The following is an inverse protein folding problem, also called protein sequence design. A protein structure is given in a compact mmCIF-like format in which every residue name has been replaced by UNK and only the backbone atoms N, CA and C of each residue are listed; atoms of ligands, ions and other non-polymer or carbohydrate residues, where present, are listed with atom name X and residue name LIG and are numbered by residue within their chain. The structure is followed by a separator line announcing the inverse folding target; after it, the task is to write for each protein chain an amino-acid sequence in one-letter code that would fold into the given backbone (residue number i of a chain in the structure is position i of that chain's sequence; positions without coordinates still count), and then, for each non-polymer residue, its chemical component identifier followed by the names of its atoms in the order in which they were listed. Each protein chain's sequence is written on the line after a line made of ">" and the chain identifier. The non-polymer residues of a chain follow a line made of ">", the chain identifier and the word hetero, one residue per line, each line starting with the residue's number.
data_IF_920458946628
#
_entry.id   IF_920458946628
#
_cell.length_a   1.000
_cell.length_b   1.000
_cell.length_c   1.000
_cell.angle_alpha   90.00
_cell.angle_beta   90.00
_cell.angle_gamma   90.00
#
_symmetry.space_group_name_H-M   'P 1'
#
loop_
_entity.id
_entity.type
_entity.pdbx_description
1 polymer ?
#
# COMPACT_ATOMS: atom_id res chain seq x y z
N UNK A 1 16.47 17.12 -33.77
CA UNK A 1 16.50 16.21 -32.51
C UNK A 1 15.52 15.40 -32.07
N UNK A 2 14.47 15.87 -31.90
CA UNK A 2 13.17 14.97 -32.37
C UNK A 2 12.84 14.74 -33.78
N UNK A 3 13.23 15.56 -34.14
CA UNK A 3 12.79 15.12 -35.80
C UNK A 3 13.55 13.76 -35.34
N UNK A 4 14.81 13.64 -35.42
CA UNK A 4 15.27 11.76 -34.77
C UNK A 4 14.40 11.03 -34.14
N UNK A 5 13.35 11.56 -33.10
CA UNK A 5 12.42 10.71 -32.78
C UNK A 5 11.18 10.17 -33.97
N UNK A 6 10.42 11.20 -34.20
CA UNK A 6 9.39 11.15 -35.47
C UNK A 6 10.11 10.77 -36.87
N UNK A 7 11.18 10.99 -36.97
CA UNK A 7 12.29 10.35 -38.64
C UNK A 7 12.94 9.14 -38.51
N UNK A 8 13.59 8.93 -37.37
CA UNK A 8 13.92 7.14 -36.86
C UNK A 8 13.75 6.42 -35.72
N UNK A 9 12.14 6.80 -35.61
CA UNK A 9 10.80 5.86 -35.71
C UNK A 9 10.44 5.30 -36.66
N UNK A 10 11.16 4.50 -37.31
CA UNK A 10 11.19 3.55 -38.00
C UNK A 10 10.90 2.01 -37.47
N UNK A 11 11.44 2.71 -35.79
CA UNK A 11 10.87 1.36 -34.93
C UNK A 11 9.50 1.58 -34.76
N UNK A 12 8.91 0.09 -35.36
CA UNK A 12 7.31 0.22 -35.27
C UNK A 12 7.00 -0.82 -34.11
N UNK A 13 6.42 -0.14 -32.88
CA UNK A 13 6.22 -1.39 -31.94
C UNK A 13 4.91 -1.63 -31.86
N UNK A 14 5.13 -2.77 -31.42
CA UNK A 14 3.78 -3.39 -31.36
C UNK A 14 2.17 -3.03 -30.21
N UNK A 15 3.20 -2.73 -28.80
CA UNK A 15 2.76 -1.92 -28.00
C UNK A 15 2.48 -0.83 -27.15
N UNK A 16 2.38 -0.10 -26.81
CA UNK A 16 2.47 1.06 -26.70
C UNK A 16 3.37 1.81 -25.21
N UNK A 17 3.39 0.31 -24.41
CA UNK A 17 4.65 0.26 -23.32
C UNK A 17 5.97 0.47 -23.70
N UNK A 18 6.60 -0.32 -24.88
CA UNK A 18 7.95 0.16 -24.84
C UNK A 18 8.17 1.79 -25.85
N UNK A 19 7.25 1.97 -26.52
CA UNK A 19 7.04 3.23 -27.12
C UNK A 19 6.95 4.34 -25.78
N UNK A 20 6.21 4.07 -25.01
CA UNK A 20 5.93 5.18 -23.73
C UNK A 20 7.68 5.53 -23.15
N UNK A 21 8.28 4.46 -22.58
CA UNK A 21 9.39 3.78 -22.06
C UNK A 21 10.76 4.42 -22.88
N UNK A 22 10.38 4.42 -23.94
CA UNK A 22 11.89 4.89 -24.69
C UNK A 22 11.06 6.84 -24.94
N UNK A 23 10.19 7.21 -25.17
CA UNK A 23 9.88 8.68 -25.18
C UNK A 23 10.37 9.03 -24.01
N UNK A 24 10.01 8.38 -22.42
CA UNK A 24 10.55 8.45 -21.27
C UNK A 24 12.08 8.97 -20.72
N UNK A 25 12.57 8.13 -21.89
CA UNK A 25 14.03 8.35 -21.67
C UNK A 25 15.01 9.37 -22.33
N UNK A 26 14.45 9.14 -23.70
CA UNK A 26 14.60 10.51 -24.63
C UNK A 26 14.40 11.69 -24.00
N UNK A 27 13.29 12.60 -23.44
CA UNK A 27 12.59 13.43 -22.53
C UNK A 27 13.71 13.11 -21.35
N UNK A 28 14.46 12.55 -20.99
CA UNK A 28 15.18 12.49 -19.62
C UNK A 28 16.74 12.92 -20.25
N UNK A 29 16.81 12.26 -20.97
CA UNK A 29 18.17 12.50 -21.62
C UNK A 29 18.32 14.00 -22.16
N UNK A 30 17.73 14.78 -22.59
CA UNK A 30 16.61 16.18 -22.76
C UNK A 30 16.23 17.17 -21.74
N UNK A 31 17.22 16.62 -20.25
CA UNK A 31 16.72 17.16 -19.36
C UNK A 31 15.17 17.16 -18.87
N UNK A 32 14.19 16.71 -18.98
CA UNK A 32 12.76 17.01 -18.96
C UNK A 32 12.04 15.51 -18.76
N UNK A 33 10.74 16.05 -18.00
CA UNK A 33 10.06 14.66 -17.31
C UNK A 33 8.57 14.86 -18.93
N UNK A 34 8.21 13.75 -18.97
CA UNK A 34 6.54 13.63 -19.58
C UNK A 34 5.72 13.24 -18.98
N UNK A 35 4.60 13.34 -18.95
CA UNK A 35 3.24 13.12 -18.83
C UNK A 35 1.87 12.45 -19.84
N UNK A 36 1.11 11.59 -19.66
CA UNK A 36 -0.08 11.67 -20.25
C UNK A 36 -0.86 12.08 -19.89
N UNK A 37 -1.74 13.39 -21.14
CA UNK A 37 -2.54 14.44 -20.95
C UNK A 37 -3.73 13.42 -20.46
N UNK A 38 -4.30 12.62 -21.78
CA UNK A 38 -5.10 12.16 -22.20
C UNK A 38 -4.95 10.43 -23.02
N UNK A 39 -5.96 9.70 -23.15
CA UNK A 39 -5.52 8.48 -23.61
C UNK A 39 -6.88 8.02 -24.14
N UNK A 40 -6.79 7.31 -25.16
CA UNK A 40 -7.67 6.64 -25.73
C UNK A 40 -7.13 5.15 -25.84
N UNK A 41 -7.97 4.33 -24.97
CA UNK A 41 -7.04 2.80 -25.28
C UNK A 41 -7.01 2.45 -26.37
N UNK A 42 -5.84 1.84 -27.17
CA UNK A 42 -5.77 0.94 -28.28
C UNK A 42 -5.85 2.07 -29.47
N UNK A 43 -6.14 3.24 -28.83
CA UNK A 43 -5.84 4.33 -30.58
C UNK A 43 -5.31 5.44 -30.09
N UNK A 44 -4.89 5.95 -29.31
CA UNK A 44 -3.83 7.31 -29.38
C UNK A 44 -3.40 7.68 -27.80
N UNK A 45 -2.59 7.88 -27.89
CA UNK A 45 -2.00 8.68 -26.11
C UNK A 45 -1.47 10.17 -26.59
N UNK A 46 -1.61 11.29 -25.83
CA UNK A 46 -1.18 12.79 -25.67
C UNK A 46 -0.67 12.58 -24.34
N UNK A 47 0.75 12.61 -25.04
CA UNK A 47 1.77 13.01 -24.06
C UNK A 47 2.25 14.66 -23.91
N UNK A 48 2.42 15.06 -22.46
CA UNK A 48 2.92 16.59 -22.42
C UNK A 48 3.86 16.93 -21.48
N UNK A 49 4.48 17.79 -21.62
CA UNK A 49 5.74 18.06 -20.30
C UNK A 49 4.91 18.17 -18.91
N UNK A 50 5.26 17.97 -18.03
CA UNK A 50 4.76 17.69 -16.42
C UNK A 50 4.80 19.10 -16.17
N UNK A 51 5.58 20.19 -16.65
CA UNK A 51 4.77 21.32 -16.62
C UNK A 51 3.90 21.78 -16.83
N UNK A 52 3.51 21.17 -18.34
CA UNK A 52 2.16 21.67 -19.65
C UNK A 52 0.89 21.60 -18.91
N UNK A 53 0.65 22.70 -19.49
CA UNK A 53 -1.10 23.47 -19.27
C UNK A 53 -1.36 23.97 -17.99
N UNK A 54 -2.41 24.16 -17.62
CA UNK A 54 -2.54 24.95 -16.68
C UNK A 54 -3.66 24.01 -15.59
N UNK A 55 -3.49 24.70 -14.55
CA UNK A 55 -3.84 23.64 -13.05
C UNK A 55 -5.82 23.70 -13.49
N UNK A 56 -6.87 22.95 -13.29
CA UNK A 56 -7.82 23.27 -13.82
C UNK A 56 -8.50 23.38 -12.19
N UNK A 57 -9.11 24.80 -12.20
CA UNK A 57 -9.37 25.71 -10.95
C UNK A 57 -11.07 25.28 -10.61
N UNK A 58 -11.34 23.97 -10.28
CA UNK A 58 -12.82 23.24 -10.27
C UNK A 58 -13.22 24.23 -8.80
N UNK A 59 -12.90 24.95 -8.08
CA UNK A 59 -13.30 25.59 -6.88
C UNK A 59 -13.48 27.06 -6.54
N UNK A 60 -13.17 27.76 -7.89
CA UNK A 60 -12.94 28.97 -7.98
C UNK A 60 -12.14 29.77 -7.46
N UNK A 61 -10.84 29.20 -6.73
CA UNK A 61 -10.12 29.19 -5.63
C UNK A 61 -9.11 30.20 -6.52
N UNK A 62 -8.76 31.65 -6.20
CA UNK A 62 -7.76 32.79 -6.38
C UNK A 62 -6.86 32.80 -5.45
N UNK A 63 -5.70 33.27 -6.39
CA UNK A 63 -4.13 33.19 -5.42
C UNK A 63 -4.30 33.64 -4.02
N UNK A 64 -5.33 34.90 -3.89
CA UNK A 64 -5.66 35.86 -2.67
C UNK A 64 -6.20 34.98 -1.74
N UNK A 65 -6.96 33.78 -2.23
CA UNK A 65 -8.11 32.95 -0.96
C UNK A 65 -7.17 31.92 -0.72
N UNK A 66 -6.12 31.34 -1.11
CA UNK A 66 -5.12 30.44 -1.01
C UNK A 66 -4.63 30.62 0.83
N UNK A 67 -4.63 29.95 1.35
CA UNK A 67 -3.81 29.88 2.79
C UNK A 67 -2.44 29.07 2.53
N UNK A 68 -2.27 28.68 1.52
CA UNK A 68 -0.91 28.12 1.15
C UNK A 68 -0.02 28.41 -0.15
N UNK A 69 0.88 28.77 -0.36
CA UNK A 69 1.70 28.94 -1.92
C UNK A 69 1.81 27.73 -2.70
N UNK A 70 1.66 27.96 -3.60
CA UNK A 70 0.67 26.49 -3.91
C UNK A 70 2.64 25.92 -4.83
N UNK A 71 2.72 24.97 -4.25
CA UNK A 71 4.22 24.56 -4.56
C UNK A 71 3.75 24.06 -6.61
N UNK A 72 3.66 25.02 -7.85
CA UNK A 72 3.39 24.94 -8.70
C UNK A 72 3.98 24.68 -9.73
N UNK A 73 3.99 23.09 -9.74
CA UNK A 73 4.64 22.58 -10.88
C UNK A 73 4.07 22.72 -12.44
N UNK A 74 2.75 23.46 -12.63
CA UNK A 74 2.79 23.77 -13.98
C UNK A 74 3.24 25.24 -14.67
N UNK A 75 3.54 25.21 -14.93
CA UNK A 75 4.71 27.10 -15.98
C UNK A 75 3.63 27.20 -17.43
N UNK A 76 2.53 26.60 -17.84
CA UNK A 76 1.98 26.18 -19.08
C UNK A 76 2.73 25.97 -20.25
N UNK A 77 3.82 24.92 -20.15
CA UNK A 77 4.69 24.15 -21.07
C UNK A 77 3.67 23.77 -22.29
N UNK A 78 4.35 24.37 -22.95
CA UNK A 78 3.16 24.04 -24.47
C UNK A 78 3.82 22.74 -25.35
N UNK A 79 4.76 22.25 -24.77
CA UNK A 79 5.44 20.99 -25.36
C UNK A 79 4.45 19.51 -25.44
N UNK A 80 4.08 18.87 -26.24
CA UNK A 80 2.90 17.88 -26.24
C UNK A 80 3.32 17.23 -27.75
N UNK A 81 3.06 15.97 -27.59
CA UNK A 81 3.69 14.89 -28.39
C UNK A 81 2.31 13.81 -28.57
N UNK A 82 1.73 13.18 -29.56
CA UNK A 82 0.57 12.46 -29.65
C UNK A 82 1.46 11.26 -30.48
N UNK A 83 1.02 10.30 -29.50
CA UNK A 83 1.34 8.81 -30.29
C UNK A 83 0.45 7.91 -30.44
N UNK A 84 -0.02 7.54 -31.81
CA UNK A 84 -1.52 7.07 -32.52
C UNK A 84 -1.02 5.71 -32.66
N UNK A 85 -1.93 4.94 -32.50
CA UNK A 85 -1.66 3.32 -33.54
C UNK A 85 -2.28 3.44 -34.82
N UNK A 86 -1.56 3.03 -35.34
CA UNK A 86 -2.02 3.03 -37.30
C UNK A 86 -2.51 1.55 -37.27
N UNK A 87 -3.80 1.19 -37.82
CA UNK A 87 -4.30 0.84 -38.01
C UNK A 87 -3.73 -0.29 -38.94
N UNK A 88 -2.94 0.22 -40.51
CA UNK A 88 -3.03 -0.19 -41.49
C UNK A 88 -1.20 -0.63 -41.67
N UNK A 89 -0.53 -0.30 -40.79
CA UNK A 89 0.68 -0.91 -40.26
C UNK A 89 0.53 -1.71 -39.03
N UNK A 90 -0.95 -1.78 -38.44
CA UNK A 90 -0.99 -2.64 -36.99
C UNK A 90 0.56 -2.07 -35.92
N UNK A 91 0.96 -0.97 -35.87
CA UNK A 91 1.66 -0.26 -35.06
C UNK A 91 1.70 0.92 -34.54
N UNK A 92 2.40 1.55 -33.73
CA UNK A 92 2.13 2.32 -32.84
C UNK A 92 3.42 3.47 -33.69
N UNK A 93 2.94 5.15 -33.49
CA UNK A 93 3.66 5.83 -33.97
C UNK A 93 3.63 7.06 -33.27
N UNK A 94 4.44 8.35 -33.47
CA UNK A 94 4.49 9.64 -32.86
C UNK A 94 4.67 10.80 -34.09
N UNK A 95 3.38 11.82 -33.44
CA UNK A 95 3.55 12.56 -34.07
C UNK A 95 3.51 13.93 -33.33
N UNK A 96 3.64 14.81 -33.49
CA UNK A 96 3.64 16.62 -32.73
C UNK A 96 2.56 16.63 -32.88
N UNK A 97 1.55 17.67 -31.82
CA UNK A 97 0.05 17.98 -31.87
C UNK A 97 0.60 19.25 -32.98
N UNK A 98 -0.34 19.42 -33.30
CA UNK A 98 -0.65 20.60 -34.45
C UNK A 98 -0.40 22.09 -33.81
N UNK A 99 0.59 22.76 -33.94
CA UNK A 99 0.43 23.88 -33.39
C UNK A 99 1.71 24.23 -32.43
N UNK A 100 2.76 22.56 -32.27
CA UNK A 100 3.80 22.64 -31.67
C UNK A 100 4.43 21.93 -32.72
N UNK A 101 5.50 22.35 -32.54
CA UNK A 101 6.71 22.45 -34.34
C UNK A 101 7.80 21.73 -32.92
N UNK A 102 9.10 20.77 -33.89
CA UNK A 102 10.49 20.68 -32.94
C UNK A 102 10.74 21.66 -32.23
N UNK A 103 10.85 22.89 -32.38
CA UNK A 103 11.55 23.77 -31.69
C UNK A 103 10.73 24.61 -31.13
N UNK A 104 9.62 24.30 -30.51
CA UNK A 104 8.71 24.47 -29.42
C UNK A 104 9.94 24.76 -28.30
N UNK A 105 10.28 25.66 -27.55
CA UNK A 105 11.70 25.57 -26.57
C UNK A 105 10.08 25.59 -25.41
N UNK A 106 10.74 24.54 -24.44
CA UNK A 106 10.39 24.63 -23.32
C UNK A 106 10.41 26.13 -22.71
N UNK A 107 9.41 26.71 -22.07
CA UNK A 107 9.28 27.86 -20.95
C UNK A 107 9.74 27.95 -19.46
N UNK A 108 10.50 26.70 -19.74
CA UNK A 108 11.23 26.52 -17.85
C UNK A 108 12.46 26.15 -18.25
N UNK A 109 13.27 26.25 -17.59
CA UNK A 109 14.86 25.82 -17.56
C UNK A 109 14.20 23.78 -17.53
N UNK A 110 15.51 23.35 -18.14
CA UNK A 110 15.69 21.88 -18.08
C UNK A 110 16.28 21.46 -16.89
N UNK A 111 16.89 22.14 -16.28
CA UNK A 111 17.32 21.70 -14.69
C UNK A 111 16.32 21.94 -13.70
N UNK A 112 14.83 22.71 -14.19
CA UNK A 112 13.83 22.58 -12.47
C UNK A 112 13.01 21.41 -12.58
N UNK A 113 13.39 20.21 -13.66
CA UNK A 113 12.91 18.72 -13.41
C UNK A 113 13.02 17.74 -12.44
N UNK A 114 12.11 18.18 -11.18
CA UNK A 114 12.29 16.94 -10.22
C UNK A 114 12.29 16.03 -10.86
N UNK A 115 13.09 14.36 -10.51
CA UNK A 115 13.33 13.38 -10.89
C UNK A 115 11.94 12.96 -10.85
N UNK A 116 11.41 12.44 -11.94
CA UNK A 116 10.00 11.72 -11.44
C UNK A 116 9.77 11.33 -10.38
N UNK A 117 9.01 11.69 -9.80
CA UNK A 117 8.65 11.27 -8.12
C UNK A 117 7.84 9.73 -8.90
N UNK A 118 8.72 9.09 -8.02
CA UNK A 118 8.58 7.85 -8.53
C UNK A 118 7.20 7.16 -7.77
N UNK A 119 6.27 7.43 -8.15
CA UNK A 119 4.72 7.31 -8.47
C UNK A 119 4.96 5.62 -7.39
N UNK A 120 4.91 6.03 -6.74
CA UNK A 120 4.36 4.64 -5.34
C UNK A 120 3.00 4.45 -6.20
N UNK A 121 3.13 3.02 -6.76
CA UNK A 121 2.27 2.48 -7.78
C UNK A 121 1.07 2.79 -6.73
N UNK A 122 0.32 3.99 -6.41
CA UNK A 122 -0.80 3.94 -6.09
C UNK A 122 -1.80 4.18 -7.53
N UNK A 123 -2.06 3.27 -7.64
CA UNK A 123 -2.99 3.08 -8.93
C UNK A 123 -2.48 2.03 -9.84
N UNK A 124 -2.85 1.11 -9.63
CA UNK A 124 -3.14 -0.21 -10.70
C UNK A 124 -4.61 0.54 -10.26
N UNK A 125 -5.72 0.63 -11.73
CA UNK A 125 -6.76 0.53 -11.35
C UNK A 125 -7.34 -0.95 -10.81
N UNK A 126 -7.49 -0.36 -9.77
CA UNK A 126 -8.25 -1.80 -9.03
C UNK A 126 -9.51 -1.71 -9.70
N UNK A 127 -9.89 -2.74 -10.57
CA UNK A 127 -11.51 -3.08 -10.71
C UNK A 127 -12.33 -2.42 -9.11
N UNK A 128 -12.78 -1.43 -9.69
CA UNK A 128 -14.11 -1.04 -8.36
C UNK A 128 -14.92 -2.14 -8.38
N UNK A 129 -14.37 -3.20 -7.90
CA UNK A 129 -15.07 -4.12 -6.99
C UNK A 129 -15.44 -3.61 -5.89
N UNK A 130 -17.11 -3.87 -5.31
CA UNK A 130 -17.90 -3.40 -4.10
C UNK A 130 -16.68 -3.68 -2.81
N UNK A 131 -15.98 -1.96 -2.32
CA UNK A 131 -15.75 -1.99 -1.32
C UNK A 131 -17.01 -2.14 -0.67
N UNK A 132 -17.11 -2.34 1.24
CA UNK A 132 -18.52 -2.57 1.63
C UNK A 132 -18.82 -1.46 1.75
N UNK A 133 -19.02 -0.14 1.15
CA UNK A 133 -19.19 1.19 1.19
C UNK A 133 -20.38 1.23 -0.07
N UNK A 134 -19.90 0.17 -1.21
CA UNK A 134 -21.05 -0.12 -2.26
C UNK A 134 -22.52 -1.08 -1.87
N UNK A 135 -21.90 -1.82 -1.05
CA UNK A 135 -23.27 -2.19 -0.46
C UNK A 135 -23.98 -1.48 0.56
N UNK A 136 -24.47 -0.15 -0.35
CA UNK A 136 -25.19 1.17 0.43
C UNK A 136 -24.73 1.58 1.56
N UNK A 137 -23.68 2.54 1.75
CA UNK A 137 -23.60 3.47 2.56
C UNK A 137 -23.69 2.92 3.99
N UNK A 138 -22.56 1.98 4.47
CA UNK A 138 -23.01 1.57 6.15
C UNK A 138 -22.48 3.22 6.80
N UNK A 139 -23.57 3.12 7.19
CA UNK A 139 -23.57 4.79 8.34
C UNK A 139 -21.85 4.31 8.78
N UNK A 140 -21.81 5.84 9.34
CA UNK A 140 -20.36 5.68 9.82
C UNK A 140 -20.17 5.16 11.34
N UNK A 141 -21.87 5.39 11.71
CA UNK A 141 -21.60 5.00 12.94
C UNK A 141 -21.45 3.45 12.93
N UNK A 142 -22.92 2.91 12.29
CA UNK A 142 -22.59 1.09 12.08
C UNK A 142 -20.87 0.52 11.72
N UNK A 143 -20.19 0.95 11.52
CA UNK A 143 -18.68 1.31 10.73
C UNK A 143 -18.00 1.12 12.57
N UNK A 144 -18.54 2.13 12.84
CA UNK A 144 -17.63 2.43 14.19
C UNK A 144 -18.08 1.38 15.61
N UNK A 145 -19.36 1.33 15.46
CA UNK A 145 -20.04 0.21 16.35
C UNK A 145 -19.30 -1.02 16.03
N UNK A 146 -19.18 -1.72 14.82
CA UNK A 146 -18.78 -3.17 14.13
C UNK A 146 -17.32 -3.26 14.62
N UNK A 147 -16.59 -2.09 14.38
CA UNK A 147 -14.85 -1.85 14.80
C UNK A 147 -14.72 -1.78 16.49
N UNK A 148 -15.83 -1.42 17.53
CA UNK A 148 -15.61 -1.00 18.49
C UNK A 148 -15.93 -2.60 19.05
N UNK A 149 -16.57 -3.62 18.38
CA UNK A 149 -16.62 -4.61 18.45
C UNK A 149 -15.45 -6.10 18.60
N UNK A 150 -15.33 -5.56 17.30
CA UNK A 150 -14.08 -6.40 17.23
C UNK A 150 -12.81 -6.38 17.84
N UNK A 151 -12.65 -5.04 18.67
CA UNK A 151 -11.11 -4.76 19.14
C UNK A 151 -11.61 -4.59 20.78
N UNK A 152 -13.09 -5.16 20.90
CA UNK A 152 -13.24 -4.68 22.85
C UNK A 152 -12.27 -5.46 23.45
N UNK A 153 -12.31 -4.80 24.53
CA UNK A 153 -10.98 -5.82 25.41
C UNK A 153 -11.96 -6.85 26.81
N UNK A 154 -12.77 -6.36 27.05
CA UNK A 154 -14.09 -7.05 27.95
C UNK A 154 -15.00 -7.19 27.10
N UNK A 155 -16.33 -8.58 27.40
CA UNK A 155 -17.00 -9.20 27.33
C UNK A 155 -18.24 -7.56 27.83
N UNK A 156 -18.10 -6.73 28.42
CA UNK A 156 -18.84 -5.84 29.01
C UNK A 156 -18.78 -4.91 27.36
N UNK A 157 -17.43 -4.01 27.10
CA UNK A 157 -17.25 -3.36 25.82
C UNK A 157 -17.92 -3.69 24.89
N UNK A 158 -18.00 -5.41 24.49
CA UNK A 158 -18.45 -6.18 23.25
C UNK A 158 -19.66 -5.83 23.28
N UNK A 159 -20.69 -6.24 24.28
CA UNK A 159 -22.14 -6.52 24.39
C UNK A 159 -22.64 -4.74 23.97
N UNK A 160 -21.68 -3.85 25.13
CA UNK A 160 -22.02 -2.40 24.31
C UNK A 160 -21.86 -2.16 22.99
N UNK A 161 -20.78 -2.44 22.21
CA UNK A 161 -21.28 -2.15 20.75
C UNK A 161 -22.08 -3.04 20.43
N UNK A 162 -22.19 -4.35 20.76
CA UNK A 162 -23.57 -5.13 19.79
C UNK A 162 -25.36 -4.20 19.96
N UNK A 163 -25.40 -3.67 20.86
CA UNK A 163 -26.31 -2.48 21.49
C UNK A 163 -25.95 -1.12 20.49
N UNK A 164 -24.55 -0.72 20.01
CA UNK A 164 -24.77 0.63 19.35
C UNK A 164 -24.96 0.06 17.75
N UNK A 165 -24.74 -1.30 17.59
CA UNK A 165 -24.80 -1.94 16.55
C UNK A 165 -26.38 -1.84 15.94
N UNK A 166 -27.43 -2.86 16.79
CA UNK A 166 -28.18 -2.64 16.74
C UNK A 166 -28.96 -1.67 16.54
N UNK A 167 -29.03 -0.25 17.73
CA UNK A 167 -29.63 0.88 17.09
C UNK A 167 -29.14 1.84 15.96
N UNK A 168 -27.37 1.42 15.64
CA UNK A 168 -27.09 1.97 14.08
C UNK A 168 -28.46 1.25 12.99
N UNK A 169 -28.32 -0.25 13.08
CA UNK A 169 -29.04 -0.67 12.22
C UNK A 169 -30.62 -0.39 12.14
N UNK A 170 -31.48 -0.20 13.03
CA UNK A 170 -32.37 -0.04 13.30
C UNK A 170 -32.96 1.49 12.16
N UNK A 171 -31.97 2.48 11.73
CA UNK A 171 -32.35 3.49 11.31
C UNK A 171 -32.10 3.14 10.00
N UNK A 172 -32.01 2.30 9.17
CA UNK A 172 -31.43 1.56 7.74
C UNK A 172 -33.10 0.56 7.53
N UNK A 173 -33.57 1.18 6.00
CA UNK A 173 -34.54 0.39 5.55
C UNK A 173 -34.38 -1.50 5.22
N UNK A 174 -33.33 -2.01 6.05
CA UNK A 174 -33.01 -3.29 6.38
C UNK A 174 -32.86 -3.56 7.66
N UNK A 175 -33.15 -2.80 8.70
CA UNK A 175 -32.80 -3.03 9.62
C UNK A 175 -33.06 -4.21 10.35
N UNK A 176 -34.62 -5.00 9.40
CA UNK A 176 -34.74 -6.70 10.17
C UNK A 176 -33.87 -7.75 9.93
N UNK A 177 -33.35 -7.45 8.48
CA UNK A 177 -32.53 -8.42 8.11
C UNK A 177 -31.18 -8.31 8.36
N UNK A 178 -30.53 -7.35 8.75
CA UNK A 178 -29.14 -7.07 9.42
C UNK A 178 -29.24 -7.02 11.03
N UNK A 179 -29.97 -7.31 11.35
CA UNK A 179 -30.48 -7.55 12.61
C UNK A 179 -30.48 -9.34 12.71
N UNK A 180 -31.25 -9.90 11.75
CA UNK A 180 -31.15 -10.95 12.16
C UNK A 180 -29.32 -11.80 11.68
N UNK A 181 -29.21 -11.19 10.48
CA UNK A 181 -27.43 -11.47 10.40
C UNK A 181 -26.85 -11.35 11.39
N UNK A 182 -26.60 -10.16 12.69
CA UNK A 182 -26.47 -9.90 13.50
C UNK A 182 -26.37 -10.89 14.79
N UNK A 183 -27.32 -11.60 15.01
CA UNK A 183 -28.21 -12.71 16.18
C UNK A 183 -26.59 -13.92 15.63
N UNK A 184 -27.16 -13.98 14.29
CA UNK A 184 -26.90 -15.16 13.61
C UNK A 184 -25.17 -15.20 13.83
N UNK A 185 -24.41 -14.02 13.89
CA UNK A 185 -23.31 -14.10 13.59
C UNK A 185 -22.52 -14.38 15.54
N UNK A 186 -23.78 -13.47 16.34
CA UNK A 186 -23.33 -13.36 18.18
C UNK A 186 -23.09 -15.20 18.06
N UNK A 187 -24.10 -15.81 17.98
CA UNK A 187 -23.11 -17.56 17.93
C UNK A 187 -22.25 -18.20 17.82
N UNK A 188 -21.39 -17.40 17.17
CA UNK A 188 -20.01 -17.57 16.52
C UNK A 188 -19.11 -16.55 17.01
N UNK A 189 -19.16 -15.56 18.23
CA UNK A 189 -18.69 -14.65 18.75
C UNK A 189 -17.61 -14.76 19.22
N UNK A 190 -17.30 -16.41 19.64
CA UNK A 190 -15.67 -16.84 20.42
C UNK A 190 -14.91 -16.86 19.39
N UNK A 191 -15.44 -17.08 18.02
CA UNK A 191 -13.91 -16.47 16.83
C UNK A 191 -13.80 -15.29 16.19
N UNK A 192 -14.50 -14.57 16.53
CA UNK A 192 -14.24 -12.66 16.08
C UNK A 192 -14.22 -11.72 16.81
N UNK A 193 -15.50 -11.69 18.44
CA UNK A 193 -15.32 -10.79 18.93
C UNK A 193 -14.52 -10.92 19.82
N UNK A 194 -13.87 -9.06 20.64
CA UNK A 194 -12.55 -9.33 21.03
C UNK A 194 -12.13 -9.86 22.26
N UNK A 195 -13.22 -9.44 23.02
CA UNK A 195 -12.54 -10.39 24.23
C UNK A 195 -12.14 -12.23 24.02
N UNK A 196 -12.61 -12.47 23.20
CA UNK A 196 -12.07 -14.32 22.63
C UNK A 196 -11.37 -14.25 22.16
N UNK A 197 -11.69 -13.93 20.89
CA UNK A 197 -10.51 -13.54 19.56
C UNK A 197 -9.35 -12.96 19.92
N UNK A 198 -9.04 -11.95 21.07
CA UNK A 198 -7.97 -11.34 21.41
C UNK A 198 -7.45 -12.52 22.35
N UNK A 199 -7.90 -13.57 22.89
CA UNK A 199 -7.35 -14.22 23.31
C UNK A 199 -5.55 -14.94 23.11
N UNK A 200 -5.21 -14.91 21.37
CA UNK A 200 -4.46 -15.23 20.67
C UNK A 200 -3.88 -14.20 20.02
N UNK A 201 -2.09 -14.36 19.89
CA UNK A 201 -1.29 -13.57 18.87
C UNK A 201 -1.70 -13.58 17.71
N UNK A 202 -2.86 -12.36 16.82
CA UNK A 202 -2.83 -12.75 15.72
C UNK A 202 -2.06 -11.50 14.53
N UNK A 203 -0.42 -11.15 15.24
CA UNK A 203 0.11 -11.01 14.82
C UNK A 203 -0.33 -9.96 13.40
N UNK A 204 -1.27 -9.02 13.46
CA UNK A 204 -1.61 -7.84 12.41
C UNK A 204 -2.85 -8.33 11.40
N UNK A 205 -3.61 -9.80 11.52
CA UNK A 205 -3.70 -10.55 10.48
C UNK A 205 -5.62 -9.88 10.92
N UNK A 206 -5.11 -8.87 11.47
CA UNK A 206 -6.85 -8.19 11.14
C UNK A 206 -7.19 -7.25 10.07
N UNK A 207 -6.24 -6.86 9.62
CA UNK A 207 -6.50 -6.11 8.54
C UNK A 207 -6.88 -6.96 7.15
N UNK A 208 -8.08 -6.61 6.85
CA UNK A 208 -8.55 -7.54 5.62
C UNK A 208 -7.71 -6.84 4.30
N UNK A 209 -7.24 -6.37 4.31
CA UNK A 209 -6.24 -5.67 3.31
C UNK A 209 -5.32 -6.86 2.45
N UNK A 210 -4.93 -7.94 3.52
CA UNK A 210 -3.97 -9.20 3.36
C UNK A 210 -4.94 -9.88 2.39
N UNK A 211 -5.75 -10.07 3.28
CA UNK A 211 -6.94 -11.15 3.02
C UNK A 211 -7.41 -11.06 1.47
N UNK A 212 -7.94 -9.48 0.86
CA UNK A 212 -8.25 -8.93 0.20
C UNK A 212 -7.40 -8.81 -1.06
N UNK A 213 -6.05 -8.27 -0.78
CA UNK A 213 -4.88 -8.58 -1.81
C UNK A 213 -4.99 -10.09 -2.26
N UNK A 214 -4.65 -10.97 -1.32
CA UNK A 214 -4.45 -12.79 -1.38
C UNK A 214 -5.89 -12.92 -2.57
N UNK A 215 -6.91 -12.30 -2.23
CA UNK A 215 -8.38 -12.87 -2.84
C UNK A 215 -8.60 -12.41 -3.78
N UNK A 216 -7.82 -11.13 -4.61
CA UNK A 216 -7.83 -10.58 -5.72
C UNK A 216 -6.97 -11.15 -6.52
N UNK A 217 -6.11 -11.70 -5.96
CA UNK A 217 -4.83 -12.09 -6.63
C UNK A 217 -5.62 -13.55 -7.80
N UNK A 218 -6.05 -14.31 -6.38
CA UNK A 218 -6.22 -15.65 -6.80
C UNK A 218 -7.33 -15.62 -7.59
N UNK A 219 -8.29 -14.60 -7.68
CA UNK A 219 -9.66 -14.59 -8.42
C UNK A 219 -8.77 -13.91 -9.65
N UNK A 220 -7.65 -13.39 -10.01
CA UNK A 220 -7.45 -13.02 -11.26
C UNK A 220 -6.59 -14.36 -11.99
N UNK A 221 -6.07 -15.62 -11.27
CA UNK A 221 -5.86 -16.36 -11.77
C UNK A 221 -6.62 -17.42 -12.24
N UNK A 222 -8.01 -17.24 -11.31
CA UNK A 222 -8.67 -18.13 -11.68
C UNK A 222 -9.87 -17.83 -12.50
N UNK A 223 -9.61 -16.43 -12.98
CA UNK A 223 -10.65 -15.80 -13.90
C UNK A 223 -10.27 -16.38 -15.08
N UNK A 224 -8.74 -17.04 -15.42
CA UNK A 224 -8.40 -17.38 -16.43
C UNK A 224 -8.39 -18.88 -17.44
N UNK A 225 -8.73 -19.53 -15.85
CA UNK A 225 -8.80 -21.29 -16.04
C UNK A 225 -9.82 -21.68 -15.28
N UNK A 226 -10.52 -22.58 -16.88
CA UNK A 226 -12.07 -23.08 -16.69
C UNK A 226 -11.99 -24.44 -15.96
N UNK A 227 -11.27 -25.37 -15.66
CA UNK A 227 -10.78 -26.31 -14.99
C UNK A 227 -10.50 -26.86 -13.48
N UNK A 228 -10.81 -26.68 -12.29
CA UNK A 228 -10.52 -27.30 -11.15
C UNK A 228 -9.18 -27.70 -10.97
N UNK A 229 -8.19 -28.52 -11.88
CA UNK A 229 -7.20 -28.67 -11.88
C UNK A 229 -6.23 -27.81 -12.19
N UNK A 230 -6.32 -27.38 -13.21
CA UNK A 230 -5.48 -26.55 -13.58
C UNK A 230 -5.64 -25.24 -12.74
N UNK A 231 -6.58 -24.69 -12.09
CA UNK A 231 -7.06 -23.56 -10.94
C UNK A 231 -5.92 -23.83 -9.66
N UNK A 232 -5.57 -25.65 -9.63
CA UNK A 232 -5.10 -25.60 -8.46
C UNK A 232 -3.45 -25.55 -8.92
N UNK A 233 -3.09 -26.07 -10.14
CA UNK A 233 -1.55 -26.22 -10.73
C UNK A 233 -1.60 -24.39 -10.89
N UNK A 234 -2.36 -23.16 -11.35
CA UNK A 234 -1.94 -22.14 -11.49
C UNK A 234 -1.37 -21.47 -9.82
N UNK A 235 -2.56 -21.55 -8.54
CA UNK A 235 -2.57 -21.09 -7.29
C UNK A 235 -1.11 -21.69 -6.80
N UNK A 236 -1.26 -22.98 -7.34
CA UNK A 236 0.31 -23.42 -6.02
C UNK A 236 1.40 -22.37 -6.07
N UNK A 237 2.19 -22.38 -7.09
CA UNK A 237 3.50 -21.48 -7.14
C UNK A 237 3.10 -19.85 -6.90
N UNK A 238 1.85 -19.49 -7.21
CA UNK A 238 1.71 -18.42 -6.70
C UNK A 238 1.52 -18.36 -5.01
N UNK A 239 1.00 -19.11 -4.34
CA UNK A 239 0.74 -19.67 -2.73
C UNK A 239 2.84 -19.47 -2.41
N UNK A 240 3.73 -20.57 -2.98
CA UNK A 240 4.73 -20.58 -2.68
C UNK A 240 5.57 -19.38 -3.07
N UNK A 241 5.33 -18.29 -4.13
CA UNK A 241 6.12 -17.08 -4.59
C UNK A 241 5.41 -16.21 -3.67
N UNK A 242 4.51 -15.94 -3.11
CA UNK A 242 4.27 -15.08 -2.11
C UNK A 242 4.63 -15.00 -0.77
N UNK A 243 4.33 -16.15 -0.29
CA UNK A 243 5.46 -16.02 1.10
C UNK A 243 6.98 -16.24 1.08
N UNK A 244 7.64 -16.25 0.00
CA UNK A 244 9.01 -15.96 -0.12
C UNK A 244 8.85 -14.17 -0.65
N UNK A 245 7.83 -13.96 -1.27
CA UNK A 245 7.99 -12.09 -1.86
C UNK A 245 7.50 -11.50 -0.45
N UNK A 246 6.64 -12.42 0.30
CA UNK A 246 6.52 -11.34 2.03
C UNK A 246 7.55 -11.57 2.65
N UNK A 247 8.18 -12.47 2.85
CA UNK A 247 9.50 -12.73 3.39
C UNK A 247 10.50 -11.49 3.28
N UNK A 248 10.56 -11.40 2.04
CA UNK A 248 11.49 -10.91 1.32
C UNK A 248 11.67 -9.44 1.30
N UNK A 249 10.26 -9.03 1.01
CA UNK A 249 9.65 -7.44 1.55
C UNK A 249 9.35 -7.26 2.69
N UNK A 250 9.41 -7.62 3.37
CA UNK A 250 9.45 -7.76 5.12
C UNK A 250 11.31 -7.40 5.26
N UNK A 251 11.73 -8.80 4.66
CA UNK A 251 13.40 -7.92 5.19
C UNK A 251 13.82 -6.47 4.44
N UNK A 252 13.39 -6.30 2.85
CA UNK A 252 13.84 -5.32 2.47
C UNK A 252 13.17 -4.13 3.09
N UNK A 253 12.25 -3.96 3.87
CA UNK A 253 11.05 -2.67 4.10
C UNK A 253 12.24 -2.68 5.65
N UNK A 254 12.13 -3.79 5.96
CA UNK A 254 13.76 -3.41 7.84
C UNK A 254 14.41 -3.00 7.63
N UNK A 255 15.22 -3.17 6.01
CA UNK A 255 16.57 -2.76 5.89
C UNK A 255 16.59 -0.65 5.19
N UNK A 256 15.68 -0.70 4.25
CA UNK A 256 15.63 0.22 3.65
C UNK A 256 15.02 1.91 4.01
N UNK A 257 14.43 1.45 5.20
CA UNK A 257 13.97 2.45 6.42
C UNK A 257 14.72 3.00 7.32
N UNK A 258 16.06 4.48 7.29
CA UNK A 258 16.69 4.62 8.60
C UNK A 258 15.70 4.83 9.69
N UNK A 259 15.72 3.94 10.75
CA UNK A 259 15.46 4.47 12.25
C UNK A 259 15.76 6.12 12.78
N UNK A 260 15.39 6.52 12.81
CA UNK A 260 15.82 7.62 14.06
C UNK A 260 16.23 7.10 15.23
N UNK A 261 17.63 6.87 15.58
CA UNK A 261 17.82 6.30 17.15
C UNK A 261 18.30 7.14 18.09
N UNK A 262 18.00 8.51 17.80
CA UNK A 262 18.35 9.56 18.51
C UNK A 262 17.63 9.63 19.92
N UNK A 263 16.22 9.03 19.95
CA UNK A 263 15.27 8.46 20.96
C UNK A 263 15.48 7.44 21.20
N UNK A 264 16.14 7.15 22.70
CA UNK A 264 16.32 5.75 23.19
C UNK A 264 17.38 5.18 22.94
N UNK A 265 18.87 5.46 21.92
CA UNK A 265 19.63 4.97 21.82
C UNK A 265 20.40 3.55 22.42
N UNK A 266 20.15 3.39 24.27
CA UNK A 266 21.02 2.58 24.99
C UNK A 266 19.44 1.61 24.72
N UNK A 267 18.40 1.55 25.03
CA UNK A 267 17.56 0.59 25.20
C UNK A 267 17.35 -0.29 23.79
N UNK A 268 17.04 0.37 22.67
CA UNK A 268 17.27 -0.06 21.42
C UNK A 268 18.38 -0.71 20.49
N UNK A 269 19.55 -0.66 21.00
CA UNK A 269 21.31 -1.04 20.44
C UNK A 269 21.04 -2.03 20.37
N UNK A 270 20.80 -3.21 21.27
CA UNK A 270 20.73 -4.91 20.99
C UNK A 270 19.86 -5.06 19.90
N UNK A 271 18.55 -4.67 19.38
CA UNK A 271 17.61 -5.14 18.39
C UNK A 271 17.84 -4.47 17.29
N UNK A 272 18.56 -3.13 17.30
CA UNK A 272 18.38 -2.85 15.91
C UNK A 272 19.05 -3.41 15.27
N UNK A 273 18.48 -3.48 13.80
CA UNK A 273 18.90 -4.12 12.56
C UNK A 273 18.64 -5.97 12.66
N UNK A 274 18.19 -5.95 14.38
CA UNK A 274 17.94 -7.48 14.31
C UNK A 274 16.37 -7.83 14.15
N UNK A 275 15.89 -6.49 13.98
CA UNK A 275 14.04 -6.83 14.34
C UNK A 275 13.61 -6.54 12.93
N UNK A 276 12.04 -6.03 13.23
CA UNK A 276 11.45 -5.51 12.05
C UNK A 276 11.22 -4.49 12.15
N UNK A 277 11.30 -3.23 11.04
CA UNK A 277 10.48 -2.14 11.36
C UNK A 277 9.66 -1.97 11.65
N UNK A 278 8.57 -2.63 11.52
CA UNK A 278 7.53 -2.72 12.60
C UNK A 278 7.55 -2.60 14.14
N UNK A 279 8.24 -3.76 14.28
CA UNK A 279 8.44 -4.01 15.82
C UNK A 279 9.11 -2.98 16.00
N UNK A 280 9.86 -2.83 15.70
CA UNK A 280 11.32 -1.63 16.49
C UNK A 280 10.30 -0.28 16.46
N UNK A 281 9.73 0.38 15.77
CA UNK A 281 8.76 1.28 15.67
C UNK A 281 7.92 1.50 16.67
N UNK A 282 7.43 0.06 17.20
CA UNK A 282 5.94 -0.33 17.69
C UNK A 282 6.91 0.10 19.23
N UNK A 283 8.03 -0.51 19.51
CA UNK A 283 8.49 -0.87 20.79
C UNK A 283 9.03 0.95 21.09
N UNK A 284 9.97 1.54 19.84
CA UNK A 284 10.10 2.73 20.14
C UNK A 284 9.09 3.82 20.75
N UNK A 285 7.86 3.45 20.21
CA UNK A 285 6.82 4.24 20.20
C UNK A 285 6.08 4.28 21.67
N UNK A 286 6.44 2.72 22.30
CA UNK A 286 6.24 2.54 23.79
C UNK A 286 6.87 3.22 25.04
N UNK A 287 8.35 2.46 24.15
CA UNK A 287 9.20 3.63 24.62
C UNK A 287 9.10 4.98 25.09
N UNK A 288 9.00 6.12 24.13
CA UNK A 288 8.83 7.58 24.25
C UNK A 288 7.33 7.29 25.30
N UNK A 289 6.35 6.49 25.06
CA UNK A 289 5.28 7.19 26.26
C UNK A 289 5.67 6.37 27.32
N UNK A 290 6.47 5.34 28.08
CA UNK A 290 6.77 4.92 28.72
C UNK A 290 7.85 6.38 29.79
N UNK A 291 8.51 7.29 28.83
CA UNK A 291 9.38 8.00 29.00
C UNK A 291 8.60 9.36 29.89
N UNK A 292 7.24 9.47 29.48
CA UNK A 292 6.48 10.55 29.82
C UNK A 292 5.34 11.07 31.01
N UNK A 293 5.48 9.10 30.81
CA UNK A 293 4.71 8.44 32.03
C UNK A 293 5.47 8.31 33.48
N UNK A 294 5.27 8.63 34.61
CA UNK A 294 5.57 8.33 36.08
C UNK A 294 5.57 6.36 36.51
N UNK A 295 6.58 6.00 36.81
CA UNK A 295 7.28 4.36 37.69
C UNK A 295 5.74 3.89 38.25
N UNK A 296 4.28 4.44 38.63
CA UNK A 296 3.45 4.02 39.45
C UNK A 296 2.54 3.02 38.59
N UNK A 297 2.72 2.27 37.48
CA UNK A 297 2.49 1.68 36.70
C UNK A 297 2.91 0.53 35.91
N UNK A 298 4.18 0.62 36.32
CA UNK A 298 5.50 0.03 35.52
C UNK A 298 6.10 -1.71 35.39
N UNK A 299 5.15 -2.05 36.02
CA UNK A 299 5.57 -4.03 36.58
C UNK A 299 4.78 -4.58 36.36
N UNK A 300 3.20 -4.84 35.46
CA UNK A 300 2.63 -5.95 35.74
C UNK A 300 3.22 -6.92 34.59
N UNK A 301 3.76 -7.94 35.50
CA UNK A 301 4.14 -9.16 34.58
C UNK A 301 3.00 -9.89 33.54
N UNK A 302 1.47 -9.58 34.02
CA UNK A 302 0.40 -9.50 33.13
C UNK A 302 -0.46 -8.53 32.65
N UNK A 303 0.17 -7.72 31.42
CA UNK A 303 -0.09 -6.58 31.23
C UNK A 303 -1.43 -6.95 29.72
N UNK A 304 -2.34 -6.54 29.98
CA UNK A 304 -3.34 -6.38 28.65
C UNK A 304 -2.95 -5.48 27.45
N UNK A 305 -1.54 -5.35 27.49
CA UNK A 305 -1.49 -4.39 26.56
C UNK A 305 -1.29 -4.56 24.65
N UNK A 306 -2.26 -4.06 23.98
CA UNK A 306 -2.61 -4.30 22.88
C UNK A 306 -1.60 -4.20 21.84
N UNK A 307 0.06 -4.37 22.17
CA UNK A 307 1.17 -4.63 21.72
C UNK A 307 1.51 -5.78 21.76
N UNK A 308 1.22 -6.53 23.15
CA UNK A 308 1.89 -7.44 24.00
C UNK A 308 1.34 -8.37 23.65
N UNK A 309 -0.08 -8.34 23.69
CA UNK A 309 -1.23 -9.58 23.11
C UNK A 309 -1.52 -9.92 21.77
N UNK A 310 -1.28 -8.72 20.84
CA UNK A 310 -1.93 -9.00 19.55
C UNK A 310 -0.42 -9.59 18.71
N UNK A 311 1.12 -8.29 19.50
CA UNK A 311 1.94 -9.44 18.76
C UNK A 311 2.77 -9.36 19.39
N UNK A 312 2.88 -10.17 20.97
CA UNK A 312 3.93 -10.45 21.39
C UNK A 312 5.44 -9.49 21.31
N UNK A 313 5.13 -8.21 21.55
CA UNK A 313 6.09 -7.12 21.67
C UNK A 313 6.34 -6.36 22.60
N UNK A 314 7.25 -6.33 23.22
CA UNK A 314 7.33 -5.38 24.93
C UNK A 314 6.85 -4.29 24.78
N UNK A 315 6.09 -4.00 25.56
CA UNK A 315 4.96 -2.39 25.74
C UNK A 315 5.56 -1.68 26.87
N UNK A 316 5.19 -0.61 26.82
CA UNK A 316 5.75 0.20 27.83
C UNK A 316 5.63 -0.23 29.46
N UNK A 317 4.73 -1.30 30.14
CA UNK A 317 5.05 -1.93 31.25
C UNK A 317 6.23 -2.90 31.57
N UNK A 318 6.46 -3.27 29.94
CA UNK A 318 7.45 -4.23 30.30
C UNK A 318 8.97 -3.91 29.92
N UNK A 319 8.75 -1.67 29.39
CA UNK A 319 10.17 -1.72 29.03
C UNK A 319 10.60 -1.08 30.09
N UNK A 320 12.29 -0.91 30.57
CA UNK A 320 12.76 0.20 31.49
C UNK A 320 13.86 0.91 30.51
N UNK A 321 13.70 2.13 30.77
CA UNK A 321 14.38 3.23 30.32
C UNK A 321 15.72 3.06 30.54
N UNK A 322 16.67 3.21 29.74
CA UNK A 322 18.88 3.13 29.58
C UNK A 322 18.55 1.66 30.33
N UNK A 323 17.46 0.61 29.77
CA UNK A 323 18.10 -0.98 29.73
C UNK A 323 18.40 -1.54 28.21
N UNK A 324 19.56 -2.20 28.13
CA UNK A 324 19.56 -3.07 26.68
C UNK A 324 17.89 -4.28 26.39
N UNK A 325 16.94 -3.79 25.63
CA UNK A 325 15.99 -5.03 25.49
C UNK A 325 17.05 -6.50 24.76
N UNK A 326 16.39 -7.52 25.46
CA UNK A 326 17.72 -8.88 24.69
C UNK A 326 16.49 -8.98 24.11
N UNK A 327 16.97 -9.60 22.98
CA UNK A 327 16.34 -9.95 21.72
C UNK A 327 15.29 -11.31 21.70
N UNK A 328 15.83 -11.85 22.69
CA UNK A 328 15.15 -13.03 23.27
C UNK A 328 13.58 -12.41 23.75
N UNK A 329 13.18 -11.54 24.03
CA UNK A 329 12.20 -10.71 24.64
C UNK A 329 11.24 -10.28 23.56
N UNK A 330 11.70 -10.62 22.04
CA UNK A 330 10.79 -10.24 21.02
C UNK A 330 10.79 -11.93 19.93
N UNK A 331 9.24 -11.72 19.83
CA UNK A 331 9.07 -12.71 19.23
C UNK A 331 9.29 -13.30 18.31
N UNK A 332 9.89 -14.56 17.55
CA UNK A 332 11.01 -14.50 16.68
C UNK A 332 10.60 -14.20 15.59
N UNK A 333 9.19 -14.00 15.06
CA UNK A 333 8.30 -13.86 13.72
C UNK A 333 8.70 -12.46 13.50
N UNK A 334 9.14 -11.33 14.46
CA UNK A 334 9.41 -10.22 13.97
C UNK A 334 11.49 -10.09 14.07
N UNK A 335 12.26 -11.14 14.22
CA UNK A 335 13.28 -11.17 13.75
C UNK A 335 13.52 -11.02 12.99
N UNK A 336 14.41 -10.34 12.03
CA UNK A 336 15.20 -10.65 10.82
C UNK A 336 15.95 -11.57 10.54
N UNK A 337 15.94 -12.61 10.28
CA UNK A 337 16.95 -13.79 9.71
C UNK A 337 18.03 -13.00 8.94
N UNK A 338 19.66 -13.61 9.36
CA UNK A 338 20.70 -13.10 8.70
C UNK A 338 20.26 -14.12 7.35
N UNK A 339 21.17 -13.59 6.65
CA UNK A 339 21.16 -15.06 5.14
C UNK A 339 21.53 -15.62 5.61
N UNK A 340 22.53 -15.98 6.41
CA UNK A 340 22.82 -17.23 6.83
C UNK A 340 21.46 -18.28 7.64
N UNK A 341 20.51 -17.79 8.06
CA UNK A 341 19.82 -18.73 8.99
C UNK A 341 18.40 -18.76 7.91
N UNK A 342 18.07 -18.60 6.79
CA UNK A 342 17.52 -19.42 5.67
C UNK A 342 17.39 -20.71 5.81
N UNK A 343 16.12 -21.61 6.49
CA UNK A 343 16.40 -23.15 6.00
C UNK A 343 16.48 -22.91 4.73
N UNK A 344 17.26 -24.38 4.52
CA UNK A 344 17.46 -25.23 3.57
C UNK A 344 16.41 -25.78 2.44
N UNK A 345 14.94 -25.91 3.54
CA UNK A 345 14.01 -25.99 2.79
C UNK A 345 13.44 -25.02 1.55
N UNK A 346 14.02 -24.19 1.90
CA UNK A 346 13.19 -22.68 0.75
C UNK A 346 13.70 -22.52 -0.36
N UNK A 347 14.98 -23.20 -0.59
CA UNK A 347 16.12 -22.96 -1.50
C UNK A 347 15.40 -24.26 -2.56
N UNK A 348 14.32 -23.54 -3.27
CA UNK A 348 13.84 -24.43 -4.54
C UNK A 348 15.00 -24.85 -5.88
N UNK A 349 15.38 -25.94 -5.59
CA UNK A 349 16.48 -26.57 -7.41
C UNK A 349 17.98 -26.44 -6.90
N UNK A 350 18.34 -27.80 -7.37
CA UNK A 350 18.07 -28.58 -8.49
C UNK A 350 18.68 -30.25 -7.70
N UNK A 351 18.08 -31.17 -8.43
CA UNK A 351 18.70 -31.98 -8.69
C UNK A 351 17.33 -33.82 -8.54
N UNK A 352 16.55 -33.84 -8.85
CA UNK A 352 15.74 -35.06 -9.76
C UNK A 352 15.96 -35.29 -10.94
N UNK A 353 16.88 -35.49 -11.82
CA UNK A 353 16.82 -36.25 -12.84
C UNK A 353 16.03 -37.82 -12.74
N UNK A 354 14.56 -37.58 -13.59
CA UNK A 354 14.71 -38.98 -14.23
C UNK A 354 14.01 -39.01 -15.38
#
# INVERSE_FOLDING_TARGET
>A
MFSDIAKNLNYQFETFEPLKTLIEEKARQQGFSVAIRSSTPGVRFYLKCIHGGEYRNKRGITDESRKRKKAIVQCGCKWALLAAFSKKSQRWGVRYVKGHSEEVEHNHPMEAHPPMPRRVQRKIQQPTMPTLSSVGCISSKLDAALRSMFFARSEKQFWLSVDQCRAAMKRTSKAEELCHLLEKQLTKRVFWGGPWAETLPHMGYRMTQSVEGTHAAINNILGQHLGLLESIKAIEPYIASSMIDEQRLFAVKCLDTPINIQEHPVSLSSIMNSISFFAINSIKSELTIASWFAPKDMSQLDCDCPLRVNFLLPCRHTLHLNVQIPLMAIHPRWRVLSSEDIPFCLTGNQGLTF
#
